data_IF_487235075415
#
_entry.id   IF_487235075415
#
_cell.length_a   1.000
_cell.length_b   1.000
_cell.length_c   1.000
_cell.angle_alpha   90.00
_cell.angle_beta   90.00
_cell.angle_gamma   90.00
#
_symmetry.space_group_name_H-M   'P 1'
#
loop_
_entity.id
_entity.type
_entity.pdbx_description
1 polymer ?
#
# COMPACT_ATOMS: atom_id res chain seq x y z
N UNK A 1 13.83 18.73 -7.81
CA UNK A 1 12.30 18.44 -7.58
C UNK A 1 12.67 16.89 -6.66
N UNK A 2 12.05 16.67 -5.23
CA UNK A 2 12.11 15.64 -4.79
C UNK A 2 11.21 14.81 -5.11
N UNK A 3 11.06 13.64 -5.49
CA UNK A 3 10.68 12.06 -5.65
C UNK A 3 10.02 11.83 -4.37
N UNK A 4 8.75 11.99 -4.32
CA UNK A 4 7.90 11.28 -3.06
C UNK A 4 8.49 10.02 -2.45
N UNK A 5 9.17 8.99 -3.28
CA UNK A 5 10.04 7.71 -2.46
C UNK A 5 11.43 7.62 -2.56
N UNK A 6 11.77 9.50 -2.79
CA UNK A 6 13.22 9.30 -2.37
C UNK A 6 14.08 8.79 -1.33
N UNK A 7 13.13 9.17 0.02
CA UNK A 7 13.54 9.38 0.96
C UNK A 7 13.07 7.92 2.09
N UNK A 8 12.68 6.80 1.11
CA UNK A 8 13.37 5.69 1.77
C UNK A 8 14.25 5.77 2.77
N UNK A 9 14.59 6.05 3.66
CA UNK A 9 15.50 5.62 4.20
C UNK A 9 15.67 4.68 5.74
N UNK A 10 16.65 4.08 6.16
CA UNK A 10 16.80 2.78 6.89
C UNK A 10 16.76 3.36 8.85
N UNK A 11 15.87 2.98 9.27
CA UNK A 11 16.30 3.44 10.74
C UNK A 11 17.99 2.93 11.18
N UNK A 12 17.98 3.24 12.62
CA UNK A 12 18.90 3.04 13.11
C UNK A 12 19.83 1.75 13.60
N UNK A 13 18.39 0.53 13.19
CA UNK A 13 18.32 -0.68 13.26
C UNK A 13 18.63 -1.36 11.61
N UNK A 14 18.86 -0.74 10.79
CA UNK A 14 18.98 -1.48 9.14
C UNK A 14 17.70 -1.46 8.98
N UNK A 15 16.73 -1.04 9.23
CA UNK A 15 15.20 -1.39 8.85
C UNK A 15 14.84 -0.08 7.84
N UNK A 16 14.43 -0.38 7.06
CA UNK A 16 12.98 0.79 5.70
C UNK A 16 12.13 1.88 6.97
N UNK A 17 12.61 3.01 6.76
CA UNK A 17 11.60 3.77 7.95
C UNK A 17 9.95 3.46 7.30
N UNK A 18 8.74 3.65 7.93
CA UNK A 18 7.44 3.44 7.34
C UNK A 18 7.13 5.14 6.67
N UNK A 19 7.56 4.80 5.17
CA UNK A 19 6.88 6.30 4.61
C UNK A 19 5.53 5.86 4.38
N UNK A 20 5.03 5.28 4.62
CA UNK A 20 3.31 5.47 4.77
C UNK A 20 2.78 6.31 5.98
N UNK A 21 3.47 6.04 7.50
CA UNK A 21 2.52 6.85 8.50
C UNK A 21 3.73 8.41 8.36
N UNK A 22 4.93 7.95 8.15
CA UNK A 22 5.46 9.36 8.54
C UNK A 22 5.19 10.05 7.04
N UNK A 23 5.30 9.54 5.98
CA UNK A 23 4.77 10.45 4.61
C UNK A 23 3.64 10.71 3.77
N UNK A 24 3.03 9.61 3.87
CA UNK A 24 1.57 9.38 3.09
C UNK A 24 0.00 9.66 3.87
N UNK A 25 0.58 9.44 5.05
CA UNK A 25 -0.84 9.45 6.41
C UNK A 25 -0.85 10.91 6.54
N UNK A 26 0.36 11.02 6.92
CA UNK A 26 0.65 12.72 6.66
C UNK A 26 0.31 14.09 6.34
N UNK A 27 -0.15 13.89 4.99
CA UNK A 27 0.13 14.57 3.22
C UNK A 27 1.28 15.30 3.39
N UNK A 28 2.45 14.53 3.53
CA UNK A 28 3.93 15.31 3.67
C UNK A 28 4.29 14.49 1.88
N UNK A 29 4.06 13.60 1.17
CA UNK A 29 4.25 13.10 0.54
C UNK A 29 3.28 13.28 -0.46
N UNK A 30 3.15 13.54 -1.68
CA UNK A 30 2.13 13.68 -2.82
C UNK A 30 1.92 12.79 -3.44
N UNK A 31 0.89 11.85 -3.42
CA UNK A 31 0.15 11.39 -3.89
C UNK A 31 -1.23 11.17 -4.62
N UNK A 32 -1.87 10.24 -5.54
CA UNK A 32 -2.71 10.62 -6.26
C UNK A 32 -3.67 9.39 -5.77
N UNK A 33 -4.45 9.86 -4.68
CA UNK A 33 -5.54 9.09 -4.65
C UNK A 33 -6.63 8.57 -5.20
N UNK A 34 -7.10 6.70 -5.01
CA UNK A 34 -7.88 6.20 -5.89
C UNK A 34 -9.17 6.02 -4.95
N UNK A 35 -9.59 5.66 -3.50
CA UNK A 35 -10.01 5.19 -3.23
C UNK A 35 -9.61 5.78 -1.47
N UNK A 36 -10.39 6.20 -0.41
CA UNK A 36 -10.61 6.09 0.52
C UNK A 36 -11.61 5.78 1.93
N UNK A 37 -11.23 5.07 2.64
CA UNK A 37 -12.43 5.61 3.32
C UNK A 37 -11.82 5.63 5.01
N UNK A 38 -12.58 5.16 6.31
CA UNK A 38 -11.99 5.57 7.82
C UNK A 38 -10.76 4.60 7.84
N UNK A 39 -10.93 3.31 7.63
CA UNK A 39 -9.64 2.62 7.49
C UNK A 39 -8.45 2.18 6.72
N UNK A 40 -8.97 2.26 5.50
CA UNK A 40 -8.15 2.09 4.63
C UNK A 40 -7.84 3.63 3.48
N UNK A 41 -6.40 3.73 2.80
CA UNK A 41 -6.03 4.34 2.05
C UNK A 41 -5.60 4.21 0.39
N UNK A 42 -6.02 3.92 -0.55
CA UNK A 42 -5.55 3.64 -1.73
C UNK A 42 -5.06 4.47 -2.68
N UNK A 43 -4.16 4.40 -3.11
CA UNK A 43 -3.16 5.57 -4.45
C UNK A 43 -2.50 5.19 -5.17
N UNK A 44 -2.57 5.66 -6.63
CA UNK A 44 -0.88 5.49 -7.40
C UNK A 44 0.34 4.87 -6.92
N UNK A 45 0.89 4.19 -6.92
CA UNK A 45 2.23 3.66 -6.30
C UNK A 45 3.26 4.67 -7.29
N UNK A 46 3.92 5.76 -6.38
CA UNK A 46 4.79 6.48 -7.07
C UNK A 46 5.76 5.85 -7.80
N UNK A 47 6.52 4.85 -8.02
CA UNK A 47 6.90 4.46 -8.52
C UNK A 47 6.39 2.64 -9.34
N UNK A 48 5.46 3.19 -10.06
CA UNK A 48 4.51 1.55 -10.78
C UNK A 48 5.91 0.86 -11.51
N UNK A 49 5.87 -0.38 -10.96
CA UNK A 49 6.05 -1.67 -11.33
C UNK A 49 5.41 -2.52 -12.90
N UNK A 50 4.21 -1.90 -13.02
CA UNK A 50 3.29 -2.12 -14.24
C UNK A 50 2.29 -0.78 -14.61
N UNK A 51 1.44 -1.01 -15.67
CA UNK A 51 0.89 0.04 -16.41
C UNK A 51 0.01 0.55 -15.40
N UNK A 52 -0.70 0.21 -14.73
CA UNK A 52 -1.39 -0.37 -13.29
C UNK A 52 -1.15 -0.50 -12.22
N UNK A 53 -0.67 0.01 -11.06
CA UNK A 53 -0.10 -0.19 -9.57
C UNK A 53 -0.80 1.15 -9.16
N UNK A 54 -1.70 0.12 -8.13
CA UNK A 54 -2.26 0.76 -6.75
C UNK A 54 -1.81 0.04 -5.62
N UNK A 55 -1.37 0.87 -4.51
CA UNK A 55 -1.20 0.18 -3.34
C UNK A 55 -2.44 0.70 -2.34
N UNK A 56 -2.50 -0.36 -1.23
CA UNK A 56 -3.73 -0.13 -0.45
C UNK A 56 -2.74 -0.47 0.83
N UNK A 57 -3.35 0.33 1.62
CA UNK A 57 -3.02 1.03 3.04
C UNK A 57 -3.76 0.88 3.78
N UNK A 58 -3.40 0.29 5.64
CA UNK A 58 -4.13 0.50 6.20
C UNK A 58 -3.89 2.14 6.91
N UNK A 59 -5.15 2.76 7.91
CA UNK A 59 -4.85 4.20 8.05
C UNK A 59 -4.12 4.11 9.78
N UNK A 60 -4.84 3.08 9.97
CA UNK A 60 -4.40 2.60 11.43
C UNK A 60 -2.95 1.87 11.04
N UNK A 61 -1.61 2.47 11.83
CA UNK A 61 -0.41 1.89 11.53
C UNK A 61 -0.65 0.04 12.25
N UNK A 62 -0.20 -0.70 11.14
CA UNK A 62 -0.04 -2.14 11.28
C UNK A 62 1.52 -2.28 10.29
N UNK A 63 1.95 -2.74 11.59
CA UNK A 63 3.41 -3.32 10.67
C UNK A 63 3.67 -4.07 9.64
N UNK A 64 2.91 -5.24 9.71
CA UNK A 64 3.33 -6.31 8.76
C UNK A 64 1.78 -7.13 8.43
N UNK A 65 2.33 -7.47 7.93
CA UNK A 65 0.80 -9.01 7.69
C UNK A 65 1.14 -9.88 8.54
N UNK A 66 2.39 -10.33 8.84
CA UNK A 66 2.59 -11.21 9.85
C UNK A 66 2.28 -10.93 11.54
N UNK A 67 1.87 -9.92 11.48
CA UNK A 67 1.78 -9.31 13.09
C UNK A 67 0.04 -9.98 13.45
N UNK A 68 -0.29 -9.91 14.69
CA UNK A 68 -1.73 -9.90 15.07
C UNK A 68 -2.30 -8.99 14.81
N UNK A 69 -1.64 -7.91 14.57
CA UNK A 69 -2.60 -6.79 14.36
C UNK A 69 -3.37 -6.97 12.84
N UNK A 70 -2.85 -7.55 11.94
CA UNK A 70 -3.33 -7.97 10.69
C UNK A 70 -4.69 -8.56 10.51
N UNK A 71 -4.92 -9.90 11.71
CA UNK A 71 -5.81 -10.39 12.03
C UNK A 71 -7.92 -9.58 12.55
N UNK A 72 -7.19 -8.16 12.70
CA UNK A 72 -8.53 -7.69 12.53
C UNK A 72 -9.58 -7.67 11.73
N UNK A 73 -10.64 -8.40 11.67
CA UNK A 73 -11.45 -8.66 11.04
C UNK A 73 -11.99 -7.66 10.06
N UNK A 74 -12.80 -6.53 10.69
CA UNK A 74 -13.27 -5.28 10.20
C UNK A 74 -12.03 -4.31 9.25
N UNK A 75 -10.68 -4.53 9.63
CA UNK A 75 -9.51 -4.05 8.69
C UNK A 75 -9.46 -4.85 7.21
N UNK A 76 -9.27 -6.28 7.56
CA UNK A 76 -9.64 -7.13 6.24
C UNK A 76 -10.75 -6.84 5.83
N UNK A 77 -11.86 -6.90 5.57
CA UNK A 77 -13.26 -6.69 5.13
C UNK A 77 -12.48 -5.50 4.51
N UNK A 78 -12.05 -4.15 5.48
CA UNK A 78 -11.96 -2.78 4.26
C UNK A 78 -10.45 -3.21 3.20
N UNK A 79 -9.85 -3.50 3.80
CA UNK A 79 -8.92 -3.69 2.56
C UNK A 79 -9.46 -5.02 1.57
N UNK A 80 -10.15 -5.70 1.51
CA UNK A 80 -11.07 -6.39 0.30
C UNK A 80 -11.32 -5.75 -0.54
N UNK A 81 -12.31 -4.94 0.66
CA UNK A 81 -13.49 -3.85 -0.18
C UNK A 81 -12.77 -2.78 -1.17
N UNK A 82 -11.65 -2.41 -0.60
CA UNK A 82 -10.88 -1.76 -1.35
C UNK A 82 -10.09 -2.08 -2.38
N UNK A 83 -9.74 -3.02 -2.23
CA UNK A 83 -9.34 -4.05 -3.16
C UNK A 83 -10.17 -4.25 -4.91
N UNK A 84 -11.57 -4.17 -4.45
CA UNK A 84 -12.12 -4.77 -5.20
C UNK A 84 -12.69 -3.39 -5.97
N UNK A 85 -13.21 -2.21 -5.02
CA UNK A 85 -12.66 -1.11 -6.05
C UNK A 85 -11.84 -0.61 -6.83
N UNK A 86 -10.57 -0.66 -6.23
CA UNK A 86 -9.41 -0.67 -7.55
C UNK A 86 -9.52 -1.81 -8.62
N UNK A 87 -9.63 -2.64 -8.68
CA UNK A 87 -9.89 -3.77 -9.59
C UNK A 87 -10.95 -3.18 -10.43
N UNK A 88 -11.78 -2.66 -9.96
CA UNK A 88 -13.18 -2.44 -11.26
C UNK A 88 -12.81 -0.98 -11.97
N UNK A 89 -11.20 -0.75 -11.61
CA UNK A 89 -10.95 0.36 -12.65
C UNK A 89 -10.29 0.01 -13.82
N UNK A 90 -9.81 -1.50 -13.39
CA UNK A 90 -8.95 -1.94 -14.96
C UNK A 90 -10.25 -3.37 -15.48
N UNK A 91 -10.01 -3.40 -16.66
CA UNK A 91 -10.89 -4.36 -17.43
C UNK A 91 -10.47 -5.83 -16.90
N UNK A 92 -10.61 -6.29 -15.73
CA UNK A 92 -10.31 -7.61 -15.18
C UNK A 92 -10.42 -8.65 -15.96
N UNK A 93 -11.60 -8.87 -16.71
CA UNK A 93 -12.10 -9.91 -17.58
C UNK A 93 -11.15 -9.91 -18.45
N UNK A 94 -10.26 -9.63 -18.91
CA UNK A 94 -9.53 -9.64 -20.20
C UNK A 94 -7.96 -9.22 -19.66
N UNK A 95 -7.82 -8.13 -19.17
CA UNK A 95 -6.16 -7.92 -18.21
C UNK A 95 -5.87 -8.51 -17.02
N UNK A 96 -6.85 -8.91 -16.03
CA UNK A 96 -6.53 -9.14 -14.41
C UNK A 96 -6.12 -8.31 -14.02
N UNK A 97 -6.18 -9.29 -12.71
CA UNK A 97 -5.36 -8.25 -11.69
C UNK A 97 -4.33 -8.70 -10.85
N UNK A 98 -3.11 -8.37 -10.34
CA UNK A 98 -2.43 -9.22 -9.25
C UNK A 98 -2.59 -8.39 -7.76
N UNK A 99 -3.11 -9.74 -6.45
CA UNK A 99 -2.77 -8.89 -5.29
C UNK A 99 -1.40 -9.41 -4.98
N UNK A 100 -0.59 -8.96 -4.36
CA UNK A 100 0.69 -8.89 -3.43
C UNK A 100 0.94 -8.15 -2.41
N UNK A 101 1.90 -8.93 -1.75
CA UNK A 101 1.91 -8.01 -0.27
C UNK A 101 3.52 -8.75 -0.04
N UNK A 102 4.67 -7.43 0.63
CA UNK A 102 5.57 -8.34 0.85
C UNK A 102 5.95 -8.04 2.03
N UNK A 103 6.14 -8.97 3.02
CA UNK A 103 6.45 -9.08 4.64
C UNK A 103 7.58 -9.58 5.55
N UNK A 104 8.40 -9.02 6.17
CA UNK A 104 8.92 -10.09 7.44
C UNK A 104 10.30 -9.68 6.70
N UNK A 105 10.90 -9.01 5.63
CA UNK A 105 12.30 -9.10 5.81
C UNK A 105 12.77 -7.43 6.13
N UNK A 106 13.90 -6.65 6.85
CA UNK A 106 14.06 -6.21 6.90
C UNK A 106 14.23 -4.39 5.96
N UNK A 107 14.42 -5.27 4.74
CA UNK A 107 13.83 -3.93 3.70
C UNK A 107 12.68 -3.49 3.28
N UNK A 108 11.62 -4.38 3.92
CA UNK A 108 10.25 -4.32 3.61
C UNK A 108 10.24 -2.88 4.71
N UNK A 109 9.32 -2.27 4.07
CA UNK A 109 8.81 -0.96 4.88
C UNK A 109 7.69 -1.67 6.10
N UNK A 110 8.01 -1.56 7.40
CA UNK A 110 7.36 -1.83 8.30
C UNK A 110 5.76 -1.16 8.44
N UNK A 111 5.24 -1.00 7.75
CA UNK A 111 3.64 -1.15 7.25
C UNK A 111 3.00 -1.66 6.33
N UNK A 112 1.72 -2.58 7.10
CA UNK A 112 1.40 -3.58 5.59
C UNK A 112 0.73 -2.96 4.46
N UNK A 113 1.36 -3.38 3.29
CA UNK A 113 0.70 -2.59 2.77
C UNK A 113 0.61 -3.60 0.74
N UNK A 114 -0.56 -3.34 0.36
CA UNK A 114 -1.20 -4.38 -0.39
C UNK A 114 -0.32 -3.66 -1.90
N UNK A 115 -0.24 -4.21 -3.27
CA UNK A 115 0.07 -3.73 -4.46
C UNK A 115 -0.98 -4.34 -5.13
N UNK A 116 -1.82 -3.51 -6.01
CA UNK A 116 -2.95 -4.42 -6.67
C UNK A 116 -2.28 -3.98 -8.28
N UNK A 117 -2.03 -4.85 -9.01
CA UNK A 117 -1.05 -4.38 -10.31
C UNK A 117 -2.00 -5.09 -11.89
N UNK A 118 -1.72 -4.35 -12.90
CA UNK A 118 -2.25 -5.06 -13.87
C UNK A 118 -1.98 -4.34 -15.31
N UNK A 119 -1.80 -5.36 -16.20
CA UNK A 119 -2.46 -6.54 -16.86
C UNK A 119 -1.43 -7.77 -15.50
N UNK A 120 -2.17 -8.96 -15.42
CA UNK A 120 -1.58 -9.85 -15.22
C UNK A 120 -0.70 -10.64 -15.64
#
# INVERSE_FOLDING_TARGET
MSEPYRHVAYDAEGRKRDWFCEDVLTGIAPIERVFEDDLVLAFHHPRPTAPFHVVIIPKRHTPSLLGPEALDPALLVAMIGAMQKVAALVDVRTAGVRLSANAGAPAVTPHMHWHVTSPL
#
